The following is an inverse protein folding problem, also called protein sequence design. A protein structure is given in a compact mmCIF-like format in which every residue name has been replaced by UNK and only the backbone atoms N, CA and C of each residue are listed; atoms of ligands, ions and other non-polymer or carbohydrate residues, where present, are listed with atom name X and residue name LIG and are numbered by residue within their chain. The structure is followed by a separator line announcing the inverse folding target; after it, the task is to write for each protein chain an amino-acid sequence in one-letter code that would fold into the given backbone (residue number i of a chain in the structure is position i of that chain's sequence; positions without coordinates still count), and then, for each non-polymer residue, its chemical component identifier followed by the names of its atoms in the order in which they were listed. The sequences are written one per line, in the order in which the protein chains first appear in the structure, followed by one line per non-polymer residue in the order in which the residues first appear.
data_IF_931420835678
#
_entry.id   IF_931420835678
#
_cell.length_a   1.000
_cell.length_b   1.000
_cell.length_c   1.000
_cell.angle_alpha   90.00
_cell.angle_beta   90.00
_cell.angle_gamma   90.00
#
_symmetry.space_group_name_H-M   'P 1'
#
loop_
_entity.id
_entity.type
_entity.pdbx_description
1 polymer ?
#
# COMPACT_ATOMS: atom_id res chain seq x y z
N UNK A 1 51.97 24.84 6.83
CA UNK A 1 50.90 24.93 7.39
C UNK A 1 49.94 23.96 6.34
N UNK A 2 48.82 23.63 7.52
CA UNK A 2 48.13 22.44 7.16
C UNK A 2 47.40 23.10 6.52
N UNK A 3 47.05 21.41 5.95
CA UNK A 3 45.99 21.07 4.63
C UNK A 3 44.40 21.12 5.74
N UNK A 4 43.01 21.52 5.38
CA UNK A 4 42.11 21.18 6.04
C UNK A 4 42.08 19.83 5.23
N UNK A 5 41.31 19.06 6.70
CA UNK A 5 41.14 17.73 6.87
C UNK A 5 39.26 18.26 5.60
N UNK A 6 38.85 16.79 4.60
CA UNK A 6 38.10 16.97 4.45
C UNK A 6 37.16 16.42 5.33
N UNK A 7 35.76 17.53 5.01
CA UNK A 7 34.58 17.32 5.72
C UNK A 7 33.98 16.38 5.78
N UNK A 8 33.19 15.83 6.51
CA UNK A 8 33.31 13.98 6.67
C UNK A 8 31.86 14.53 6.27
N UNK A 9 30.88 13.66 4.71
CA UNK A 9 29.63 14.07 4.22
C UNK A 9 28.65 13.21 5.37
N UNK A 10 27.80 13.91 6.21
CA UNK A 10 26.66 13.34 6.49
C UNK A 10 25.64 12.50 5.44
N UNK A 11 25.62 11.07 5.40
CA UNK A 11 25.06 10.26 4.75
C UNK A 11 23.71 11.38 4.79
N UNK A 12 23.04 11.24 3.96
CA UNK A 12 21.75 11.61 3.57
C UNK A 12 20.41 10.64 3.87
N UNK A 13 19.95 10.31 5.13
CA UNK A 13 18.46 9.31 5.35
C UNK A 13 17.70 9.41 4.22
N UNK A 14 17.65 8.47 3.45
CA UNK A 14 16.28 8.91 2.05
C UNK A 14 15.21 9.23 2.79
N UNK A 15 14.89 10.50 2.38
CA UNK A 15 13.89 11.30 2.93
C UNK A 15 12.65 10.47 2.18
N UNK A 16 11.25 10.35 2.70
CA UNK A 16 10.23 10.49 1.42
C UNK A 16 9.53 11.52 0.68
N UNK A 17 9.44 11.17 -0.23
CA UNK A 17 9.46 12.11 -1.26
C UNK A 17 8.48 13.36 -1.04
N UNK A 18 8.73 14.61 -1.80
CA UNK A 18 7.55 15.86 -1.56
C UNK A 18 6.39 15.30 -2.35
N UNK A 19 5.25 15.96 -1.26
CA UNK A 19 4.02 15.38 -1.51
C UNK A 19 3.50 16.55 -2.25
N UNK A 20 4.27 17.63 -2.59
CA UNK A 20 3.60 18.82 -2.70
C UNK A 20 4.29 19.33 -3.90
N UNK A 21 4.96 18.48 -4.67
CA UNK A 21 5.41 18.63 -6.14
C UNK A 21 4.30 18.87 -7.36
N UNK A 22 4.15 20.15 -8.02
CA UNK A 22 3.15 19.42 -9.16
C UNK A 22 3.78 18.77 -10.06
N UNK A 23 2.71 18.15 -10.66
CA UNK A 23 3.30 17.36 -12.01
C UNK A 23 4.13 15.85 -11.49
N UNK A 24 3.68 15.19 -10.57
CA UNK A 24 4.25 14.14 -9.83
C UNK A 24 3.58 13.07 -10.89
N UNK A 25 4.27 12.94 -11.69
CA UNK A 25 4.15 11.02 -12.01
C UNK A 25 4.59 10.40 -10.64
N UNK A 26 3.90 9.12 -10.87
CA UNK A 26 3.77 8.26 -9.88
C UNK A 26 4.54 7.15 -10.28
N UNK A 27 5.62 7.01 -8.84
CA UNK A 27 6.54 6.38 -9.27
C UNK A 27 6.38 4.60 -9.25
N UNK A 28 6.97 3.98 -9.78
CA UNK A 28 6.45 2.18 -9.76
C UNK A 28 6.26 1.67 -8.29
N UNK A 29 6.99 2.43 -7.70
CA UNK A 29 6.56 2.08 -6.05
C UNK A 29 5.60 2.25 -5.71
N UNK A 30 5.21 3.42 -5.75
CA UNK A 30 3.59 4.25 -5.63
C UNK A 30 2.78 3.24 -6.31
N UNK A 31 2.74 3.00 -7.53
CA UNK A 31 1.87 1.98 -7.69
C UNK A 31 1.86 0.44 -7.37
N UNK A 32 2.91 -0.14 -7.44
CA UNK A 32 2.83 -1.44 -6.87
C UNK A 32 2.02 -1.10 -5.43
N UNK A 33 2.55 0.30 -4.43
CA UNK A 33 1.64 0.42 -3.61
C UNK A 33 0.16 0.23 -3.72
N UNK A 34 -0.18 1.36 -4.50
CA UNK A 34 -1.81 1.10 -4.97
C UNK A 34 -2.22 -0.24 -5.49
N UNK A 35 -1.85 -0.90 -6.40
CA UNK A 35 -2.06 -2.42 -6.82
C UNK A 35 -2.45 -3.07 -6.19
N UNK A 36 -1.61 -3.46 -4.61
CA UNK A 36 -1.40 -3.98 -3.59
C UNK A 36 -2.79 -3.98 -2.60
N UNK A 37 -3.30 -3.24 -2.87
CA UNK A 37 -4.45 -2.47 -2.11
C UNK A 37 -5.91 -3.53 -2.53
N UNK A 38 -5.58 -3.22 -4.29
CA UNK A 38 -6.61 -3.58 -5.25
C UNK A 38 -6.48 -4.95 -5.23
N UNK A 39 -5.26 -5.25 -5.44
CA UNK A 39 -5.79 -6.77 -5.02
C UNK A 39 -5.91 -8.06 -4.19
N UNK A 40 -5.99 -6.95 -2.93
CA UNK A 40 -6.17 -7.50 -1.70
C UNK A 40 -7.70 -7.59 -1.26
N UNK A 41 -8.55 -6.55 -2.35
CA UNK A 41 -9.98 -6.74 -2.48
C UNK A 41 -10.39 -7.42 -3.21
N UNK A 42 -10.02 -7.28 -4.42
CA UNK A 42 -10.26 -8.57 -5.29
C UNK A 42 -10.31 -10.16 -5.15
N UNK A 43 -9.06 -10.55 -3.99
CA UNK A 43 -9.16 -11.59 -3.19
C UNK A 43 -10.05 -11.48 -2.43
N UNK A 44 -10.56 -10.77 -1.61
CA UNK A 44 -11.36 -11.10 -0.94
C UNK A 44 -13.18 -10.82 -1.43
N UNK A 45 -13.32 -10.00 -2.39
CA UNK A 45 -14.28 -10.45 -3.52
C UNK A 45 -14.42 -11.62 -3.68
N UNK A 46 -13.49 -12.64 -4.79
CA UNK A 46 -13.24 -13.50 -5.07
C UNK A 46 -13.43 -14.99 -3.79
N UNK A 47 -13.38 -14.60 -2.37
CA UNK A 47 -13.76 -15.23 -1.62
C UNK A 47 -15.12 -15.35 -1.25
N UNK A 48 -15.76 -14.55 -1.34
CA UNK A 48 -16.84 -14.22 -1.09
C UNK A 48 -18.22 -14.88 -2.28
N UNK A 49 -17.43 -14.91 -3.33
CA UNK A 49 -18.42 -15.65 -4.93
C UNK A 49 -17.74 -16.89 -4.96
N UNK A 50 -17.31 -17.27 -4.19
CA UNK A 50 -16.63 -19.18 -3.95
C UNK A 50 -17.97 -19.47 -3.41
N UNK A 51 -18.26 -18.92 -2.28
CA UNK A 51 -19.28 -19.20 -1.37
C UNK A 51 -20.40 -18.95 -1.45
N UNK A 52 -21.09 -18.07 -2.48
CA UNK A 52 -22.18 -18.34 -3.19
C UNK A 52 -22.87 -19.67 -4.20
N UNK A 53 -22.32 -20.94 -4.37
CA UNK A 53 -22.36 -22.09 -4.89
C UNK A 53 -22.85 -22.84 -3.70
N UNK A 54 -23.39 -22.61 -2.41
CA UNK A 54 -23.31 -23.44 -1.18
C UNK A 54 -24.46 -22.53 -0.37
N UNK A 55 -25.31 -21.65 -0.95
CA UNK A 55 -26.43 -21.05 0.17
C UNK A 55 -25.54 -20.54 1.55
N UNK A 56 -24.05 -20.02 1.59
CA UNK A 56 -23.57 -19.92 2.58
C UNK A 56 -22.81 -18.77 2.50
N UNK A 57 -23.21 -17.73 1.42
CA UNK A 57 -22.72 -16.15 1.13
C UNK A 57 -23.21 -15.41 2.82
N UNK A 58 -23.87 -15.66 3.60
CA UNK A 58 -24.26 -14.81 4.80
C UNK A 58 -23.19 -15.48 5.85
N UNK A 59 -22.78 -16.53 5.82
CA UNK A 59 -21.63 -17.02 6.71
C UNK A 59 -20.18 -16.26 6.04
N UNK A 60 -19.81 -16.34 4.44
CA UNK A 60 -18.99 -15.36 4.15
C UNK A 60 -19.00 -13.93 4.44
N UNK A 61 -19.97 -13.81 4.94
CA UNK A 61 -19.69 -11.87 4.70
C UNK A 61 -19.27 -11.77 5.58
N UNK A 62 -18.85 -11.77 7.26
CA UNK A 62 -18.32 -10.80 7.82
C UNK A 62 -17.13 -11.42 7.89
N UNK A 63 -16.69 -12.43 6.86
CA UNK A 63 -15.04 -12.38 6.91
C UNK A 63 -14.60 -11.49 5.91
N UNK A 64 -15.26 -11.30 4.83
CA UNK A 64 -15.22 -10.39 3.61
C UNK A 64 -15.16 -9.07 4.22
N UNK A 65 -16.38 -9.06 4.88
CA UNK A 65 -16.35 -7.39 5.52
C UNK A 65 -14.96 -6.89 6.00
N UNK A 66 -14.75 -7.83 7.26
CA UNK A 66 -13.54 -7.45 8.17
C UNK A 66 -12.47 -7.33 7.30
N UNK A 67 -11.90 -8.28 6.05
CA UNK A 67 -10.74 -8.11 4.98
C UNK A 67 -10.46 -6.77 4.37
N UNK A 68 -11.86 -6.60 4.34
CA UNK A 68 -12.09 -5.26 3.26
C UNK A 68 -12.18 -3.89 3.80
N UNK A 69 -12.67 -4.09 4.94
CA UNK A 69 -12.71 -3.16 6.16
C UNK A 69 -11.09 -2.66 6.90
N UNK A 70 -10.51 -4.21 7.13
CA UNK A 70 -9.00 -4.00 7.36
C UNK A 70 -7.89 -3.37 6.59
N UNK A 71 -8.67 -3.56 4.82
CA UNK A 71 -7.57 -3.47 3.54
C UNK A 71 -7.87 -1.46 3.48
N UNK A 72 -8.88 -0.95 3.86
CA UNK A 72 -9.59 -0.27 3.71
C UNK A 72 -9.24 1.05 4.94
N UNK A 73 -9.21 0.62 5.99
CA UNK A 73 -8.28 1.21 7.32
C UNK A 73 -6.94 1.30 6.81
N UNK A 74 -6.04 0.21 6.42
CA UNK A 74 -4.68 0.14 6.45
C UNK A 74 -4.69 1.38 5.34
N UNK A 75 -5.27 2.37 4.37
CA UNK A 75 -5.36 3.06 2.86
C UNK A 75 -6.03 4.44 3.50
N UNK A 76 -6.86 5.18 4.29
CA UNK A 76 -7.31 6.13 5.79
C UNK A 76 -6.26 6.63 6.48
#
# INVERSE_FOLDING_TARGET
MTSPAPAARHPHAPRGRDIHEAGRTATPLELLFDLTFVVGVALAAAQLHHAEGAHHVLAALPGFLLAFFAIWWAWM
#
